data_IF_890144328007
#
_entry.id   IF_890144328007
#
_cell.length_a   1.000
_cell.length_b   1.000
_cell.length_c   1.000
_cell.angle_alpha   90.00
_cell.angle_beta   90.00
_cell.angle_gamma   90.00
#
_symmetry.space_group_name_H-M   'P 1'
#
loop_
_entity.id
_entity.type
_entity.pdbx_description
1 polymer ?
#
# COMPACT_ATOMS: atom_id res chain seq x y z
N UNK A 1 -6.95 -14.80 12.31
CA UNK A 1 -7.70 -14.79 10.61
C UNK A 1 -8.77 -13.60 10.64
N UNK A 2 -9.38 -12.57 9.86
CA UNK A 2 -9.94 -11.68 9.26
C UNK A 2 -11.07 -12.37 8.92
N UNK A 3 -12.47 -12.46 9.74
CA UNK A 3 -13.58 -12.56 8.82
C UNK A 3 -14.55 -11.26 8.22
N UNK A 4 -14.51 -10.73 7.79
CA UNK A 4 -15.25 -9.54 6.86
C UNK A 4 -16.52 -10.29 6.97
N UNK A 5 -17.95 -10.20 7.86
CA UNK A 5 -19.10 -11.21 7.75
C UNK A 5 -20.34 -10.18 6.44
N UNK A 6 -19.69 -9.00 7.23
CA UNK A 6 -20.61 -8.43 6.23
C UNK A 6 -20.16 -7.67 4.96
N UNK A 7 -21.36 -7.95 3.62
CA UNK A 7 -20.80 -7.71 2.76
C UNK A 7 -20.86 -5.98 2.09
N UNK A 8 -21.69 -5.28 2.98
CA UNK A 8 -21.87 -3.95 3.14
C UNK A 8 -20.03 -3.69 3.85
N UNK A 9 -19.61 -4.29 4.93
CA UNK A 9 -18.38 -3.94 5.44
C UNK A 9 -16.93 -4.18 4.87
N UNK A 10 -17.35 -5.45 3.73
CA UNK A 10 -16.09 -5.98 2.56
C UNK A 10 -16.56 -4.50 1.37
N UNK A 11 -17.10 -4.17 1.12
CA UNK A 11 -17.27 -3.12 0.15
C UNK A 11 -16.43 -2.22 0.63
N UNK A 12 -16.72 -1.47 1.95
CA UNK A 12 -16.23 -0.05 2.21
C UNK A 12 -14.89 -0.44 2.59
N UNK A 13 -14.58 -1.79 3.06
CA UNK A 13 -12.84 -2.07 3.18
C UNK A 13 -12.26 -2.15 2.03
N UNK A 14 -12.95 -2.39 1.09
CA UNK A 14 -11.95 -2.16 -0.78
C UNK A 14 -11.89 -0.64 -1.92
N UNK A 15 -12.97 -0.36 -0.81
CA UNK A 15 -13.41 1.12 -1.39
C UNK A 15 -12.19 1.99 -0.41
N UNK A 16 -11.89 1.77 0.80
CA UNK A 16 -10.79 2.22 1.78
C UNK A 16 -9.06 1.33 1.16
N UNK A 17 -9.33 0.67 1.06
CA UNK A 17 -7.83 -0.19 0.49
C UNK A 17 -7.62 0.45 -1.14
N UNK A 18 -8.67 0.92 -2.13
CA UNK A 18 -8.59 1.93 -2.96
C UNK A 18 -7.89 2.62 -3.19
N UNK A 19 -8.56 3.50 -2.10
CA UNK A 19 -8.19 5.12 -1.68
C UNK A 19 -6.45 4.89 -1.31
N UNK A 20 -6.13 3.99 -0.54
CA UNK A 20 -4.99 4.20 0.17
C UNK A 20 -3.79 3.32 -1.17
N UNK A 21 -4.03 2.56 -2.37
CA UNK A 21 -3.15 2.23 -3.01
C UNK A 21 -3.13 3.50 -3.82
N UNK A 22 -4.49 4.21 -4.13
CA UNK A 22 -4.19 5.65 -5.25
C UNK A 22 -3.57 6.71 -4.69
N UNK A 23 -4.07 6.76 -3.18
CA UNK A 23 -2.63 7.52 -2.59
C UNK A 23 -1.24 7.32 -3.07
N UNK A 24 -0.81 6.09 -2.84
CA UNK A 24 0.67 6.21 -3.20
C UNK A 24 1.18 5.65 -4.69
N UNK A 25 -0.08 5.53 -5.82
CA UNK A 25 0.16 6.20 -7.45
C UNK A 25 0.85 7.45 -7.57
N UNK A 26 0.44 8.35 -6.42
CA UNK A 26 1.49 10.16 -6.65
C UNK A 26 2.25 9.91 -6.55
N UNK A 27 3.70 9.46 -7.07
CA UNK A 27 5.39 10.13 -5.98
C UNK A 27 5.21 11.50 -5.63
N UNK A 28 4.51 11.68 -4.97
CA UNK A 28 4.56 13.30 -3.91
C UNK A 28 5.96 13.01 -3.47
N UNK A 29 6.60 12.22 -2.98
CA UNK A 29 7.97 12.02 -2.31
C UNK A 29 9.01 12.98 -2.36
N UNK A 30 8.77 13.40 -3.62
CA UNK A 30 9.54 14.60 -4.19
C UNK A 30 9.60 16.05 -3.56
N UNK A 31 8.42 16.12 -3.03
CA UNK A 31 7.68 17.29 -2.51
C UNK A 31 7.42 17.26 -1.13
N UNK A 32 8.26 17.55 -0.10
CA UNK A 32 7.84 17.71 1.24
C UNK A 32 6.30 17.52 1.77
N UNK A 33 5.68 18.57 1.73
CA UNK A 33 4.28 18.91 2.18
C UNK A 33 3.02 17.96 1.41
N UNK A 34 3.58 18.09 0.01
CA UNK A 34 2.82 17.33 -0.91
C UNK A 34 3.01 15.73 -0.23
N UNK A 35 4.12 14.91 -0.31
CA UNK A 35 4.67 13.95 1.11
C UNK A 35 3.60 13.77 2.47
N UNK A 36 3.38 14.90 2.98
CA UNK A 36 3.12 14.87 4.28
C UNK A 36 1.36 14.54 4.27
N UNK A 37 1.00 15.88 3.21
CA UNK A 37 -0.48 15.52 2.70
C UNK A 37 -0.87 14.20 2.36
N UNK A 38 -0.17 13.09 0.99
CA UNK A 38 -0.20 11.91 1.12
C UNK A 38 -0.40 10.97 2.17
N UNK A 39 0.53 11.19 3.35
CA UNK A 39 0.64 10.02 4.15
C UNK A 39 -0.39 10.57 5.48
N UNK A 40 -1.25 11.74 6.17
CA UNK A 40 -2.05 12.19 6.11
C UNK A 40 -3.62 11.50 5.93
N UNK A 41 -3.31 11.40 4.00
CA UNK A 41 -4.68 10.91 3.77
C UNK A 41 -4.87 9.15 3.77
N UNK A 42 -2.71 8.77 3.56
CA UNK A 42 -2.96 7.25 3.74
C UNK A 42 -3.34 7.00 5.73
N UNK A 43 -3.24 7.12 6.29
CA UNK A 43 -3.20 7.05 7.56
C UNK A 43 -4.99 7.19 8.02
N UNK A 44 -5.41 8.44 7.60
CA UNK A 44 -7.07 8.57 7.71
C UNK A 44 -7.91 6.98 6.96
N UNK A 45 -7.48 6.54 5.56
CA UNK A 45 -7.53 5.58 4.86
C UNK A 45 -7.96 4.43 5.50
N UNK A 46 -6.58 3.95 6.29
CA UNK A 46 -5.89 3.41 7.30
C UNK A 46 -7.15 2.69 8.52
N UNK A 47 -6.69 4.08 9.09
CA UNK A 47 -7.90 3.75 10.82
C UNK A 47 -9.06 3.20 9.97
N UNK A 48 -9.75 3.80 8.93
CA UNK A 48 -11.04 3.56 8.22
C UNK A 48 -10.97 1.94 8.20
N UNK A 49 -10.11 1.61 7.35
CA UNK A 49 -9.85 0.39 7.04
C UNK A 49 -9.55 -0.85 8.60
N UNK A 50 -9.39 -0.27 9.59
CA UNK A 50 -8.97 -0.80 11.01
C UNK A 50 -10.22 -0.87 11.81
N UNK A 51 -11.54 -0.03 11.11
CA UNK A 51 -12.87 -0.23 11.72
C UNK A 51 -13.85 -1.42 10.97
N UNK A 52 -12.84 -2.09 10.06
CA UNK A 52 -13.65 -3.21 9.68
C UNK A 52 -12.67 -4.57 9.55
N UNK A 53 -11.51 -4.55 9.73
CA UNK A 53 -10.73 -5.06 10.09
C UNK A 53 -10.63 -5.70 12.07
N UNK A 54 -11.67 -6.58 12.30
CA UNK A 54 -11.76 -7.19 13.73
C UNK A 54 -10.14 -7.42 14.15
N UNK A 55 -9.78 -6.84 15.22
CA UNK A 55 -8.04 -7.02 15.89
C UNK A 55 -6.97 -7.14 14.86
N UNK A 56 -6.37 -6.23 14.34
CA UNK A 56 -4.91 -6.39 14.23
C UNK A 56 -3.87 -5.61 14.75
N UNK A 57 -3.82 -5.41 16.16
CA UNK A 57 -3.02 -4.75 16.84
C UNK A 57 -1.23 -4.24 16.33
N UNK A 58 -0.88 -5.35 15.47
CA UNK A 58 0.59 -5.68 14.87
C UNK A 58 0.13 -4.08 13.61
N UNK A 59 -0.74 -3.82 13.20
CA UNK A 59 -0.98 -3.00 11.89
C UNK A 59 -1.30 -1.68 12.97
N UNK A 60 -1.87 -1.73 13.91
CA UNK A 60 -1.37 -0.49 14.41
C UNK A 60 0.00 0.02 14.74
N UNK A 61 0.51 -0.72 15.15
CA UNK A 61 2.00 -0.62 15.26
C UNK A 61 2.94 0.01 14.38
N UNK A 62 2.43 -0.69 12.99
CA UNK A 62 2.89 -0.28 12.06
C UNK A 62 3.08 0.76 11.75
N UNK A 63 1.54 1.34 11.38
CA UNK A 63 1.31 2.36 11.25
C UNK A 63 1.62 3.83 12.22
N UNK A 64 1.70 3.65 13.75
CA UNK A 64 2.39 4.04 14.56
C UNK A 64 3.60 4.70 14.03
N UNK A 65 4.66 3.90 13.60
CA UNK A 65 5.96 3.30 13.32
C UNK A 65 6.06 4.66 11.80
N UNK A 66 5.24 4.05 11.42
CA UNK A 66 5.32 5.24 9.97
C UNK A 66 4.54 6.69 10.25
N UNK A 67 4.01 7.05 10.86
CA UNK A 67 3.70 8.36 11.57
C UNK A 67 5.07 8.89 12.47
N UNK A 68 5.69 8.48 13.06
CA UNK A 68 7.32 8.55 13.74
C UNK A 68 7.60 9.37 13.05
N UNK A 69 8.20 8.36 11.71
CA UNK A 69 9.10 8.45 10.44
C UNK A 69 8.85 9.76 9.64
N UNK A 70 7.06 9.82 9.31
CA UNK A 70 6.94 10.75 8.70
C UNK A 70 7.11 12.22 9.48
N UNK A 71 6.99 12.10 10.99
CA UNK A 71 7.49 12.92 11.70
C UNK A 71 8.81 13.53 11.87
N UNK A 72 9.66 12.69 11.86
CA UNK A 72 11.33 13.14 11.94
C UNK A 72 11.37 13.41 10.62
N UNK A 73 11.04 13.10 9.35
CA UNK A 73 11.24 13.57 8.20
C UNK A 73 11.30 15.19 7.92
N UNK A 74 10.34 15.77 9.00
CA UNK A 74 9.78 17.20 8.66
C UNK A 74 11.20 18.07 9.62
N UNK A 75 11.72 16.98 10.33
CA UNK A 75 12.98 17.91 11.04
C UNK A 75 14.21 18.16 9.99
N UNK A 76 14.59 19.42 10.55
CA UNK A 76 16.16 19.39 9.34
C UNK A 76 16.99 18.64 9.23
N UNK A 77 16.99 18.07 8.71
CA UNK A 77 18.25 16.46 8.71
C UNK A 77 18.94 16.73 7.51
N UNK A 78 19.93 16.11 7.22
CA UNK A 78 21.36 15.77 6.37
C UNK A 78 19.96 15.06 4.97
N UNK A 79 20.41 15.06 4.27
CA UNK A 79 19.52 14.36 2.95
C UNK A 79 20.01 13.21 2.94
N UNK A 80 21.15 12.39 3.24
CA UNK A 80 21.34 11.06 3.52
C UNK A 80 19.93 10.21 4.86
N UNK A 81 19.83 11.34 6.10
CA UNK A 81 18.86 11.00 6.79
C UNK A 81 17.87 10.62 5.96
N UNK A 82 17.43 12.00 5.57
CA UNK A 82 16.14 11.56 4.34
C UNK A 82 15.63 10.60 3.88
N UNK A 83 16.81 10.26 3.00
CA UNK A 83 16.46 8.95 2.01
C UNK A 83 16.02 7.44 3.01
N UNK A 84 16.82 7.67 3.93
CA UNK A 84 16.70 6.17 4.76
C UNK A 84 14.93 5.89 5.35
N UNK A 85 14.75 7.43 5.70
CA UNK A 85 13.46 7.61 6.64
C UNK A 85 12.22 7.10 5.68
N UNK A 86 12.72 7.31 4.24
CA UNK A 86 11.50 7.31 3.05
C UNK A 86 11.60 5.46 2.52
N UNK A 87 12.81 4.92 2.30
CA UNK A 87 13.07 3.69 2.56
C UNK A 87 12.32 2.73 3.59
N UNK A 88 12.48 3.23 4.54
CA UNK A 88 12.50 2.76 5.93
C UNK A 88 10.55 2.77 6.04
N UNK A 89 9.62 3.72 5.56
CA UNK A 89 8.27 3.98 5.26
C UNK A 89 7.86 3.16 4.30
N UNK A 90 8.79 3.31 2.84
CA UNK A 90 8.27 1.77 1.86
C UNK A 90 7.97 0.43 2.61
N UNK A 91 8.98 -0.07 3.11
CA UNK A 91 8.91 -0.92 4.28
C UNK A 91 8.06 -1.45 4.71
N UNK A 92 7.34 -0.49 5.98
CA UNK A 92 6.62 -0.34 6.73
C UNK A 92 5.36 -0.42 5.70
N UNK A 93 5.19 0.17 5.27
CA UNK A 93 3.46 1.04 4.06
C UNK A 93 3.16 -0.67 3.14
N UNK A 94 5.02 -1.74 2.86
CA UNK A 94 4.43 -2.66 2.60
C UNK A 94 4.00 -3.89 3.32
N UNK A 95 4.57 -3.96 4.16
CA UNK A 95 3.99 -4.53 5.62
C UNK A 95 2.37 -4.84 5.50
N UNK A 96 2.18 -3.34 5.89
CA UNK A 96 0.58 -2.60 5.72
C UNK A 96 -0.11 -3.51 4.95
N UNK A 97 0.18 -3.31 3.43
CA UNK A 97 -0.49 -3.71 2.25
C UNK A 97 -0.28 -5.37 2.50
N UNK A 98 0.54 -5.85 2.38
CA UNK A 98 0.94 -7.68 2.49
C UNK A 98 -0.51 -7.63 3.77
N UNK A 99 -0.67 -7.06 4.75
CA UNK A 99 -1.61 -7.48 5.44
C UNK A 99 -2.88 -7.18 5.39
N UNK A 100 -3.39 -5.98 4.81
CA UNK A 100 -4.25 -5.92 4.39
C UNK A 100 -4.93 -7.32 2.63
N UNK A 101 -3.95 -7.26 2.24
CA UNK A 101 -4.26 -8.33 1.10
C UNK A 101 -4.14 -9.78 2.08
N UNK A 102 -3.82 -10.16 2.62
CA UNK A 102 -4.39 -11.37 2.89
C UNK A 102 -5.97 -11.54 3.44
N UNK A 103 -6.37 -10.25 3.94
CA UNK A 103 -8.02 -9.68 3.76
C UNK A 103 -9.06 -9.87 2.50
N UNK A 104 -8.38 -9.59 1.55
CA UNK A 104 -8.87 -9.19 0.19
C UNK A 104 -8.85 -11.11 0.00
N UNK A 105 -7.71 -11.72 -0.16
CA UNK A 105 -7.76 -13.13 -0.73
C UNK A 105 -8.42 -13.90 0.40
N UNK A 106 -8.75 -13.83 1.16
CA UNK A 106 -10.28 -14.22 2.56
C UNK A 106 -11.24 -13.87 1.52
N UNK A 107 -11.85 -12.39 1.12
CA UNK A 107 -12.82 -11.97 0.63
C UNK A 107 -12.99 -12.91 -0.80
N UNK A 108 -12.07 -12.97 -1.68
CA UNK A 108 -12.02 -13.96 -2.93
C UNK A 108 -12.45 -15.40 -2.70
N UNK A 109 -11.52 -15.68 -2.20
CA UNK A 109 -12.13 -17.22 -1.11
C UNK A 109 -13.52 -17.49 -1.38
N UNK A 110 -14.43 -16.38 -0.43
CA UNK A 110 -15.55 -16.46 0.17
C UNK A 110 -16.84 -16.04 -1.15
N UNK A 111 -16.12 -15.70 -2.00
CA UNK A 111 -17.11 -15.26 -3.41
C UNK A 111 -16.86 -15.87 -4.79
N UNK A 112 -15.77 -17.10 -3.84
CA UNK A 112 -15.45 -17.87 -5.75
C UNK A 112 -14.85 -17.09 -6.48
N UNK A 113 -14.42 -15.89 -6.50
CA UNK A 113 -13.17 -15.00 -7.19
C UNK A 113 -12.36 -15.82 -7.42
N UNK A 114 -11.72 -15.72 -8.48
CA UNK A 114 -10.76 -16.78 -9.25
C UNK A 114 -9.51 -15.75 -8.16
N UNK A 115 -8.54 -16.86 -7.35
CA UNK A 115 -7.73 -16.31 -6.47
C UNK A 115 -5.91 -15.87 -6.95
N UNK A 116 -6.77 -14.70 -7.53
CA UNK A 116 -5.45 -13.86 -8.15
C UNK A 116 -4.55 -12.83 -7.16
N UNK A 117 -5.23 -12.31 -6.21
CA UNK A 117 -4.41 -11.57 -5.25
C UNK A 117 -3.30 -12.57 -4.47
N UNK A 118 -2.96 -13.63 -3.84
CA UNK A 118 -1.46 -13.78 -3.28
C UNK A 118 -0.41 -13.90 -4.83
N UNK A 119 -0.81 -14.31 -6.02
CA UNK A 119 0.01 -13.86 -7.09
C UNK A 119 0.43 -12.67 -7.57
N UNK A 120 -0.44 -11.38 -7.64
CA UNK A 120 -0.20 -10.15 -7.48
C UNK A 120 0.35 -9.42 -6.35
N UNK A 121 0.24 -10.22 -4.96
CA UNK A 121 0.63 -9.35 -3.59
C UNK A 121 2.52 -10.16 -4.09
N UNK A 122 2.58 -11.32 -4.19
CA UNK A 122 3.99 -11.92 -4.54
C UNK A 122 5.11 -10.99 -5.46
N UNK A 123 3.84 -10.56 -6.78
CA UNK A 123 5.08 -9.45 -7.56
C UNK A 123 5.51 -8.21 -6.90
N UNK A 124 4.09 -7.87 -6.18
CA UNK A 124 4.32 -6.52 -5.46
C UNK A 124 5.31 -6.53 -4.37
N UNK A 125 5.17 -7.57 -3.24
CA UNK A 125 6.49 -7.85 -2.64
C UNK A 125 7.34 -8.11 -3.81
N UNK A 126 7.94 -8.87 -4.40
CA UNK A 126 9.64 -8.61 -4.88
C UNK A 126 9.91 -7.33 -5.88
N UNK A 127 8.94 -6.87 -6.38
CA UNK A 127 9.10 -5.17 -6.73
C UNK A 127 9.80 -4.05 -5.79
N UNK A 128 8.55 -4.33 -4.89
CA UNK A 128 8.85 -3.59 -3.49
C UNK A 128 10.35 -3.55 -3.32
N UNK A 129 10.92 -5.08 -2.89
CA UNK A 129 12.53 -5.11 -1.80
C UNK A 129 13.46 -5.24 -2.94
N UNK A 130 13.38 -5.40 -3.83
CA UNK A 130 14.05 -4.84 -5.07
C UNK A 130 14.71 -3.81 -5.12
N UNK A 131 13.16 -2.66 -5.47
CA UNK A 131 13.41 -1.35 -5.33
C UNK A 131 13.92 -0.27 -4.21
N UNK A 132 12.93 -0.75 -3.11
CA UNK A 132 13.87 -0.62 -1.67
C UNK A 132 15.59 -0.94 -1.41
N UNK A 133 16.09 -2.17 -1.34
CA UNK A 133 17.28 -2.84 -1.64
C UNK A 133 18.44 -1.80 -2.52
N UNK A 134 17.57 -1.28 -3.58
CA UNK A 134 18.39 -0.88 -4.74
C UNK A 134 18.49 0.59 -4.16
N UNK A 135 17.75 1.41 -3.74
CA UNK A 135 17.38 2.50 -3.56
C UNK A 135 18.25 2.62 -2.19
N UNK A 136 18.45 1.88 -1.60
CA UNK A 136 19.73 1.68 -0.19
C UNK A 136 20.91 1.61 -0.70
N UNK A 137 21.21 0.99 -1.36
CA UNK A 137 22.54 0.97 -2.18
C UNK A 137 22.75 2.20 -2.41
N UNK A 138 22.25 2.77 -3.34
CA UNK A 138 22.26 4.24 -4.14
C UNK A 138 22.75 5.54 -3.47
N UNK A 139 22.12 5.07 -2.09
CA UNK A 139 22.24 6.54 -0.77
C UNK A 139 23.71 6.82 -1.14
N UNK A 140 24.78 6.26 -1.19
CA UNK A 140 26.24 6.69 -0.75
C UNK A 140 27.11 6.80 -2.10
N UNK A 141 26.18 6.89 -3.61
CA UNK A 141 26.74 7.41 -5.02
C UNK A 141 25.90 8.97 -5.34
N UNK A 142 27.47 9.59 -5.63
CA UNK A 142 27.01 11.26 -6.06
C UNK A 142 26.82 10.90 -7.67
N UNK A 143 26.66 10.08 -8.73
CA UNK A 143 26.42 9.76 -10.15
C UNK A 143 24.86 9.93 -10.19
N UNK A 144 25.40 10.62 -11.46
CA UNK A 144 23.51 11.13 -12.17
C UNK A 144 23.14 9.73 -12.38
N UNK A 145 23.76 8.72 -12.67
CA UNK A 145 23.02 6.80 -12.54
C UNK A 145 22.20 6.79 -11.30
N UNK A 146 22.12 7.18 -10.41
CA UNK A 146 21.48 7.54 -8.94
C UNK A 146 19.93 8.19 -9.35
N UNK A 147 19.77 8.96 -10.28
CA UNK A 147 18.67 9.81 -10.29
C UNK A 147 17.63 8.70 -11.32
N UNK A 148 18.41 8.16 -12.20
CA UNK A 148 18.06 7.23 -13.36
C UNK A 148 17.68 6.36 -12.74
N UNK A 149 18.28 5.43 -11.81
CA UNK A 149 17.84 4.06 -10.84
C UNK A 149 16.84 4.77 -9.64
N UNK A 150 16.55 5.97 -9.35
CA UNK A 150 15.33 6.26 -8.56
C UNK A 150 14.07 6.59 -9.52
N UNK A 151 13.91 7.22 -10.87
CA UNK A 151 13.09 7.06 -12.01
C UNK A 151 12.59 5.52 -12.40
N UNK A 152 13.42 4.68 -12.61
CA UNK A 152 13.21 3.33 -13.05
C UNK A 152 12.32 2.70 -11.97
N UNK A 153 12.84 2.67 -10.45
CA UNK A 153 12.33 2.32 -9.41
C UNK A 153 11.04 2.90 -8.56
N UNK A 154 10.89 3.94 -9.58
CA UNK A 154 9.32 4.89 -9.06
C UNK A 154 8.47 4.38 -10.31
N UNK A 155 8.80 4.15 -11.41
CA UNK A 155 7.88 3.39 -12.16
C UNK A 155 7.44 2.19 -12.15
N UNK A 156 8.46 1.56 -11.46
CA UNK A 156 8.64 -0.09 -11.01
C UNK A 156 7.31 -0.06 -10.22
N UNK A 157 7.60 0.47 -8.68
CA UNK A 157 6.29 1.08 -8.21
C UNK A 157 5.37 1.37 -8.73
N UNK A 158 4.90 2.30 -9.38
CA UNK A 158 3.44 2.76 -10.21
C UNK A 158 3.04 1.34 -10.91
N UNK A 159 3.93 0.64 -11.94
CA UNK A 159 3.27 0.19 -12.40
C UNK A 159 2.89 -1.32 -11.32
N UNK A 160 3.32 -1.88 -10.48
CA UNK A 160 2.88 -2.53 -9.72
C UNK A 160 1.60 -2.38 -8.85
N UNK A 161 1.75 -0.77 -8.54
CA UNK A 161 0.89 -0.47 -7.42
C UNK A 161 -0.88 -0.07 -8.66
N UNK A 162 -0.46 -0.24 -9.78
CA UNK A 162 -1.93 0.15 -11.00
C UNK A 162 -2.13 -1.22 -10.87
N UNK A 163 -1.48 -2.09 -10.95
CA UNK A 163 -1.68 -3.52 -11.14
C UNK A 163 -2.77 -4.10 -9.79
N UNK A 164 -2.11 -3.98 -8.76
CA UNK A 164 -3.07 -4.32 -7.78
C UNK A 164 -4.29 -3.44 -7.44
N UNK A 165 -4.44 -1.90 -7.67
CA UNK A 165 -5.13 -1.12 -7.78
C UNK A 165 -6.54 -1.52 -8.95
N UNK A 166 -6.12 -2.08 -9.88
CA UNK A 166 -6.88 -2.51 -11.27
C UNK A 166 -7.42 -4.25 -10.47
N UNK A 167 -6.76 -4.96 -9.92
CA UNK A 167 -7.10 -6.24 -9.25
C UNK A 167 -8.25 -5.67 -7.97
N UNK A 168 -8.06 -4.97 -7.34
CA UNK A 168 -8.82 -4.58 -6.05
C UNK A 168 -10.47 -3.68 -6.81
N UNK A 169 -10.09 -2.89 -7.82
CA UNK A 169 -11.10 -2.25 -8.10
C UNK A 169 -12.08 -3.64 -9.02
N UNK A 170 -11.38 -4.72 -9.50
CA UNK A 170 -12.23 -6.29 -10.07
C UNK A 170 -12.91 -6.78 -9.45
N UNK A 171 -12.19 -7.06 -8.15
CA UNK A 171 -12.74 -7.86 -6.68
C UNK A 171 -13.94 -7.05 -6.43
N UNK A 172 -13.85 -5.48 -6.05
CA UNK A 172 -14.83 -4.68 -5.79
C UNK A 172 -16.36 -5.19 -7.13
N UNK A 173 -15.79 -5.07 -8.23
CA UNK A 173 -17.17 -4.90 -9.13
C UNK A 173 -17.75 -6.49 -9.17
N UNK A 174 -16.81 -7.32 -9.12
CA UNK A 174 -17.71 -8.65 -9.18
C UNK A 174 -18.69 -8.67 -7.31
N UNK A 175 -17.72 -8.34 -6.40
CA UNK A 175 -18.96 -9.03 -5.18
C UNK A 175 -19.36 -7.61 -5.17
N UNK A 176 -20.13 -6.44 -5.94
CA UNK A 176 -21.26 -5.79 -6.10
C UNK A 176 -22.25 -6.73 -7.19
N UNK A 177 -21.47 -7.14 -8.39
CA UNK A 177 -22.25 -7.83 -9.47
C UNK A 177 -22.59 -9.04 -9.06
N UNK A 178 -22.31 -10.14 -8.16
CA UNK A 178 -22.87 -11.10 -7.49
C UNK A 178 -24.19 -10.90 -6.55
N UNK A 179 -24.40 -9.69 -6.52
CA UNK A 179 -26.08 -9.43 -6.17
C UNK A 179 -27.36 -9.52 -7.34
N UNK A 180 -26.90 -9.59 -8.45
CA UNK A 180 -27.89 -10.03 -9.48
C UNK A 180 -27.89 -11.43 -10.16
N UNK A 181 -27.39 -12.26 -10.31
CA UNK A 181 -27.57 -13.59 -10.47
C UNK A 181 -28.34 -14.61 -9.47
N UNK A 182 -29.06 -13.55 -8.06
CA UNK A 182 -30.01 -14.54 -7.12
C UNK A 182 -31.56 -13.60 -7.10
N UNK A 183 -31.66 -13.63 -8.40
CA UNK A 183 -33.60 -13.72 -9.01
C UNK A 183 -33.63 -13.93 -10.29
N UNK A 184 -33.54 -15.06 -10.54
CA UNK A 184 -34.52 -15.75 -11.60
C UNK A 184 -35.00 -17.05 -11.38
#
# INVERSE_FOLDING_TARGET
>A
MIVIDDRHHQLQFLKWLWIVLGCKLVLLNMIPFAYCLQQLIFYGACIKIFTYCQRKTWMKYLLIGDMALMIMYLLPMTTLTSTWYFVISLLLELLIIIELSKTVAEIEKRYYVQASTPHIMKSYQWVVLVVAASWTFLMNSDNSFVYLLILVGGILLFAVNIRLLLHIRGVRKYIRSATHVKVS
#
